data_IF_850655678191
#
_entry.id   IF_850655678191
#
_cell.length_a   1.000
_cell.length_b   1.000
_cell.length_c   1.000
_cell.angle_alpha   90.00
_cell.angle_beta   90.00
_cell.angle_gamma   90.00
#
_symmetry.space_group_name_H-M   'P 1'
#
loop_
_entity.id
_entity.type
_entity.pdbx_description
1 polymer ?
#
# COMPACT_ATOMS: atom_id res chain seq x y z
N UNK A 1 0.20 -12.55 20.31
CA UNK A 1 -0.70 -11.52 20.47
C UNK A 1 -1.93 -11.44 19.78
N UNK A 2 -3.16 -11.17 20.41
CA UNK A 2 -4.21 -10.93 19.42
C UNK A 2 -4.09 -9.87 18.21
N UNK A 3 -4.59 -9.57 17.31
CA UNK A 3 -4.23 -8.78 16.44
C UNK A 3 -4.59 -7.28 16.45
N UNK A 4 -5.52 -7.74 17.48
CA UNK A 4 -6.75 -6.23 17.64
C UNK A 4 -6.13 -5.30 19.17
N UNK A 5 -4.79 -6.14 19.73
CA UNK A 5 -4.12 -5.51 20.80
C UNK A 5 -3.24 -4.50 20.32
N UNK A 6 -3.07 -3.38 21.17
CA UNK A 6 -1.88 -2.52 20.65
C UNK A 6 -0.24 -2.82 20.46
N UNK A 7 0.29 -2.72 19.68
CA UNK A 7 1.83 -3.04 19.50
C UNK A 7 2.51 -2.50 20.38
N UNK A 8 3.81 -3.44 20.64
CA UNK A 8 4.89 -2.91 21.53
C UNK A 8 5.18 -1.97 21.11
N UNK A 9 5.64 -0.31 21.36
CA UNK A 9 6.33 0.90 21.19
C UNK A 9 7.62 0.92 20.77
N UNK A 10 8.64 -0.31 21.15
CA UNK A 10 9.76 -0.25 21.10
C UNK A 10 9.87 -0.81 19.97
N UNK A 11 8.97 -1.76 19.46
CA UNK A 11 8.92 -2.83 18.18
C UNK A 11 8.77 -2.24 17.23
N UNK A 12 7.66 -1.05 17.14
CA UNK A 12 6.69 -0.65 16.40
C UNK A 12 8.21 0.83 16.12
N UNK A 13 8.53 1.18 17.08
CA UNK A 13 9.79 2.10 16.43
C UNK A 13 10.85 1.16 15.46
N UNK A 14 11.15 0.32 16.13
CA UNK A 14 11.84 -0.65 15.59
C UNK A 14 12.21 -0.74 14.07
N UNK A 15 10.85 -0.91 13.89
CA UNK A 15 9.92 -1.11 12.37
C UNK A 15 10.19 -0.38 11.32
N UNK A 16 9.66 0.57 11.68
CA UNK A 16 9.34 1.91 11.04
C UNK A 16 10.65 2.82 10.84
N UNK A 17 12.02 2.41 11.44
CA UNK A 17 13.01 2.73 11.25
C UNK A 17 13.76 2.15 9.98
N UNK A 18 13.18 0.75 9.62
CA UNK A 18 14.11 -0.10 8.81
C UNK A 18 13.17 -0.30 7.06
N UNK A 19 13.54 -0.09 5.87
CA UNK A 19 13.30 -0.71 5.15
C UNK A 19 12.18 -1.64 5.11
N UNK A 20 11.38 -1.86 4.56
CA UNK A 20 10.73 -0.86 3.71
C UNK A 20 9.92 0.48 3.51
N UNK A 21 9.97 0.50 5.05
CA UNK A 21 9.44 2.11 5.98
C UNK A 21 10.00 3.18 5.43
N UNK A 22 9.49 4.23 4.93
CA UNK A 22 9.90 5.63 4.90
C UNK A 22 9.40 6.61 5.55
N UNK A 23 10.19 7.37 6.37
CA UNK A 23 9.73 8.49 7.50
C UNK A 23 9.38 9.84 6.49
N UNK A 24 7.47 9.83 6.61
CA UNK A 24 7.50 11.39 6.42
C UNK A 24 6.38 11.61 7.15
N UNK A 25 6.78 12.98 7.77
CA UNK A 25 6.27 13.43 8.86
C UNK A 25 5.00 13.74 8.94
N UNK A 26 4.24 13.96 9.35
CA UNK A 26 2.60 14.07 8.63
C UNK A 26 1.85 12.75 8.47
N UNK A 27 2.52 11.83 7.79
CA UNK A 27 2.21 10.96 6.70
C UNK A 27 2.35 9.29 7.59
N UNK A 28 1.36 8.35 7.39
CA UNK A 28 1.39 6.89 8.30
C UNK A 28 1.47 6.02 6.99
N UNK A 29 2.22 4.82 7.39
CA UNK A 29 1.82 3.77 6.55
C UNK A 29 2.85 4.04 4.89
N UNK A 30 4.28 4.83 4.92
CA UNK A 30 4.93 4.83 4.11
C UNK A 30 5.70 3.68 3.68
N UNK A 31 5.95 3.14 2.56
CA UNK A 31 6.64 2.20 2.07
C UNK A 31 7.19 2.64 0.84
N UNK A 32 8.57 2.27 0.35
CA UNK A 32 8.85 2.06 -0.85
C UNK A 32 8.95 0.33 -1.41
N UNK A 33 8.65 0.55 -2.37
CA UNK A 33 7.84 -1.11 -3.48
C UNK A 33 9.23 -1.64 -4.19
N UNK A 34 10.48 -0.74 -3.48
CA UNK A 34 11.33 -1.32 -4.14
C UNK A 34 12.21 -2.64 -3.08
N UNK A 35 13.49 -3.27 -4.24
CA UNK A 35 14.26 -4.13 -3.28
C UNK A 35 13.27 -5.42 -2.71
N UNK A 36 12.03 -5.76 -3.62
CA UNK A 36 12.03 -6.69 -3.61
C UNK A 36 12.34 -7.84 -4.42
N UNK A 37 12.62 -9.54 -3.97
CA UNK A 37 13.09 -10.11 -4.36
C UNK A 37 11.82 -10.74 -5.66
N UNK A 38 12.70 -11.59 -6.36
CA UNK A 38 11.33 -11.68 -7.78
C UNK A 38 11.66 -12.82 -8.44
N UNK A 39 10.78 -13.43 -9.05
CA UNK A 39 11.56 -14.89 -9.85
C UNK A 39 12.57 -14.49 -10.69
N UNK A 40 12.53 -13.43 -11.06
CA UNK A 40 13.20 -12.96 -12.26
C UNK A 40 14.83 -13.06 -11.90
N UNK A 41 15.57 -14.41 -11.55
CA UNK A 41 17.32 -14.28 -11.31
C UNK A 41 18.11 -13.27 -11.21
N UNK A 42 18.37 -12.27 -10.17
CA UNK A 42 19.19 -11.70 -10.20
C UNK A 42 18.53 -10.36 -10.34
N UNK A 43 17.21 -10.39 -10.44
CA UNK A 43 16.62 -8.64 -10.46
C UNK A 43 15.69 -8.58 -9.04
N UNK A 44 15.29 -7.50 -8.50
CA UNK A 44 14.70 -6.97 -7.65
C UNK A 44 13.52 -5.54 -8.06
N UNK A 45 12.79 -5.61 -7.20
CA UNK A 45 12.14 -4.30 -7.94
C UNK A 45 12.95 -2.87 -7.45
N UNK A 46 12.81 -1.81 -8.12
CA UNK A 46 13.52 -0.67 -8.19
C UNK A 46 13.47 0.03 -7.05
N UNK A 47 13.93 0.58 -6.18
CA UNK A 47 14.20 1.11 -5.14
C UNK A 47 13.69 2.81 -5.96
N UNK A 48 13.22 3.15 -4.98
CA UNK A 48 12.56 4.74 -4.76
C UNK A 48 11.74 4.69 -6.02
N UNK A 49 10.92 4.41 -7.11
CA UNK A 49 10.00 3.97 -8.02
C UNK A 49 8.64 4.45 -7.90
N UNK A 50 8.21 3.60 -6.99
CA UNK A 50 7.02 3.53 -6.63
C UNK A 50 6.72 3.11 -5.04
N UNK A 51 5.77 3.94 -4.33
CA UNK A 51 6.11 4.58 -3.25
C UNK A 51 4.44 4.38 -2.53
N UNK A 52 4.19 3.65 -1.67
CA UNK A 52 2.48 3.21 -0.95
C UNK A 52 2.49 4.45 0.57
N UNK A 53 1.36 5.08 0.36
CA UNK A 53 1.00 5.32 2.02
C UNK A 53 -0.37 5.41 2.42
N UNK A 54 -0.78 5.59 3.90
CA UNK A 54 -1.71 6.96 4.11
C UNK A 54 -2.19 7.95 3.79
N UNK A 55 -3.31 8.42 3.46
CA UNK A 55 -3.44 9.73 3.28
C UNK A 55 -2.75 10.93 3.96
N UNK A 56 -2.31 11.85 3.40
CA UNK A 56 -1.34 13.34 3.23
C UNK A 56 -2.15 14.66 4.39
N UNK A 57 -3.25 15.07 4.14
CA UNK A 57 -4.09 15.67 4.80
C UNK A 57 -3.29 16.36 5.75
N UNK A 58 -2.74 15.74 6.50
CA UNK A 58 -1.74 16.28 7.79
C UNK A 58 -0.47 16.09 7.63
N UNK A 59 0.44 15.98 6.26
CA UNK A 59 1.87 16.05 6.32
C UNK A 59 2.19 17.52 6.34
N UNK A 60 3.35 17.55 7.19
CA UNK A 60 4.30 18.86 7.67
C UNK A 60 4.59 19.26 7.09
N UNK A 61 5.29 20.33 7.51
CA UNK A 61 6.59 20.99 6.49
C UNK A 61 7.58 19.82 6.20
N UNK A 62 8.37 19.52 7.37
CA UNK A 62 9.10 18.52 7.49
C UNK A 62 8.90 17.20 6.33
N UNK A 63 7.74 16.69 6.35
CA UNK A 63 7.53 15.93 5.33
C UNK A 63 6.99 16.27 4.24
N UNK A 64 6.61 17.71 3.76
CA UNK A 64 7.20 18.00 2.47
C UNK A 64 8.53 17.82 1.36
N UNK A 65 9.50 18.10 2.70
CA UNK A 65 10.62 18.36 2.30
C UNK A 65 10.90 16.90 2.23
N UNK A 66 10.89 15.38 2.94
CA UNK A 66 10.96 14.65 3.43
C UNK A 66 10.22 13.86 1.95
N UNK A 67 9.36 14.39 0.64
CA UNK A 67 8.46 13.99 0.02
C UNK A 67 9.63 14.64 -0.94
N UNK A 68 9.77 15.67 -1.66
CA UNK A 68 11.03 16.45 -2.43
C UNK A 68 12.54 15.79 -1.96
N UNK A 69 13.36 15.23 -1.12
CA UNK A 69 14.50 14.53 -0.91
C UNK A 69 14.31 12.86 -1.76
N UNK A 70 12.87 12.65 -1.53
CA UNK A 70 12.96 11.31 -1.89
C UNK A 70 12.71 11.51 -3.82
N UNK A 71 12.62 12.07 -4.29
CA UNK A 71 12.35 12.58 -5.83
C UNK A 71 10.80 12.42 -6.01
N UNK A 72 10.07 12.52 -5.12
CA UNK A 72 8.77 12.19 -5.32
C UNK A 72 8.32 13.38 -6.14
N UNK A 73 7.71 13.57 -6.92
CA UNK A 73 7.15 14.14 -8.28
C UNK A 73 5.52 14.14 -8.46
N UNK A 74 5.09 13.24 -8.40
CA UNK A 74 3.58 13.36 -8.02
C UNK A 74 2.76 12.03 -7.25
N UNK A 75 1.59 12.45 -6.78
CA UNK A 75 1.08 11.39 -6.01
C UNK A 75 -0.21 10.98 -6.58
N UNK A 76 -0.86 9.70 -6.19
CA UNK A 76 -2.20 9.62 -6.57
C UNK A 76 -2.94 9.49 -5.78
N UNK A 77 -4.26 9.95 -5.29
CA UNK A 77 -5.17 9.81 -4.50
C UNK A 77 -6.63 9.08 -5.02
N UNK A 78 -6.69 7.65 -4.76
CA UNK A 78 -7.63 6.97 -4.95
C UNK A 78 -8.57 7.23 -3.86
N UNK A 79 -8.74 7.62 -3.23
CA UNK A 79 -10.24 8.12 -2.11
C UNK A 79 -10.88 8.74 -3.14
N UNK A 80 -12.20 8.59 -3.03
CA UNK A 80 -13.72 9.37 -3.24
C UNK A 80 -13.70 10.69 -2.87
N UNK A 81 -14.22 11.67 -3.34
CA UNK A 81 -14.72 12.70 -2.81
C UNK A 81 -15.80 13.01 -1.31
N UNK A 82 -16.25 11.52 -1.07
CA UNK A 82 -17.38 11.37 -0.17
C UNK A 82 -16.32 10.99 1.10
N UNK A 83 -15.50 10.01 1.02
CA UNK A 83 -14.53 10.37 2.10
C UNK A 83 -13.59 11.10 1.99
N UNK A 84 -13.29 12.08 1.47
CA UNK A 84 -12.41 13.01 1.73
C UNK A 84 -13.14 13.86 2.54
N UNK A 85 -14.83 14.33 2.08
CA UNK A 85 -15.07 15.14 2.78
C UNK A 85 -15.90 14.89 4.19
N UNK A 86 -15.89 12.98 4.30
CA UNK A 86 -16.45 12.55 5.74
C UNK A 86 -15.78 12.73 6.55
N UNK A 87 -14.40 12.72 6.15
CA UNK A 87 -13.18 12.19 7.17
C UNK A 87 -12.16 13.99 7.40
N UNK A 88 -13.13 15.14 6.33
CA UNK A 88 -12.53 16.08 6.39
C UNK A 88 -10.60 16.44 6.45
N UNK A 89 -10.43 15.28 5.07
CA UNK A 89 -8.86 15.17 4.69
C UNK A 89 -9.03 15.79 3.30
N UNK A 90 -8.94 17.33 3.43
CA UNK A 90 -8.65 17.76 1.99
C UNK A 90 -7.39 17.54 1.17
N UNK A 91 -7.30 17.14 -0.09
CA UNK A 91 -5.79 17.35 -0.70
C UNK A 91 -4.80 18.65 -0.66
N UNK A 92 -3.81 18.25 -0.20
CA UNK A 92 -2.94 19.41 0.29
C UNK A 92 -2.04 20.22 -0.55
N UNK A 93 -1.60 21.42 -0.59
CA UNK A 93 -1.11 21.86 -1.50
C UNK A 93 0.30 21.43 -1.27
N UNK A 94 1.51 20.86 -2.17
CA UNK A 94 2.98 20.66 -1.72
C UNK A 94 3.49 20.82 -2.94
N UNK A 95 4.57 22.19 -2.77
CA UNK A 95 4.98 22.49 -3.89
C UNK A 95 6.11 21.76 -4.66
N UNK A 96 6.41 21.63 -5.81
CA UNK A 96 7.04 20.71 -6.94
C UNK A 96 5.79 19.49 -6.67
N UNK A 97 5.22 18.99 -6.58
CA UNK A 97 4.74 17.69 -6.45
C UNK A 97 2.62 17.89 -6.80
N UNK A 98 2.76 17.01 -7.74
CA UNK A 98 1.51 17.03 -8.93
C UNK A 98 0.60 16.00 -7.91
N UNK A 99 -0.45 16.52 -7.38
CA UNK A 99 -1.34 15.74 -6.46
C UNK A 99 -2.60 14.96 -7.61
N UNK A 100 -2.72 13.91 -8.25
CA UNK A 100 -3.85 13.62 -9.29
C UNK A 100 -4.99 12.75 -8.42
N UNK A 101 -5.93 13.33 -8.31
CA UNK A 101 -7.14 12.75 -7.84
C UNK A 101 -7.81 11.51 -8.87
N UNK A 102 -8.07 10.44 -8.28
CA UNK A 102 -8.02 9.05 -9.31
C UNK A 102 -9.10 8.33 -8.49
N UNK A 103 -10.18 8.64 -7.97
CA UNK A 103 -10.90 7.37 -7.42
C UNK A 103 -11.13 6.40 -7.80
N UNK A 104 -11.25 5.54 -7.07
CA UNK A 104 -11.67 4.22 -7.61
C UNK A 104 -12.74 3.93 -7.46
N UNK A 105 -13.82 4.20 -6.70
CA UNK A 105 -14.93 4.84 -6.60
C UNK A 105 -15.31 5.86 -6.52
N UNK A 106 -16.60 5.93 -7.50
CA UNK A 106 -17.63 7.49 -7.96
C UNK A 106 -18.25 7.66 -6.25
N UNK A 107 -19.23 8.94 -6.68
CA UNK A 107 -19.80 9.71 -5.64
C UNK A 107 -20.92 8.88 -5.42
N UNK A 108 -21.40 8.25 -6.38
CA UNK A 108 -22.49 7.33 -6.85
C UNK A 108 -22.68 5.84 -6.15
N UNK A 109 -21.38 5.26 -5.90
CA UNK A 109 -21.20 3.92 -5.50
C UNK A 109 -21.37 4.40 -3.44
N UNK A 110 -21.05 5.72 -3.32
CA UNK A 110 -21.41 6.00 -1.56
C UNK A 110 -22.82 6.38 -1.19
N UNK A 111 -23.41 5.42 -1.63
CA UNK A 111 -25.18 5.92 -1.06
C UNK A 111 -24.65 5.08 0.52
N UNK A 112 -25.82 6.09 1.46
CA UNK A 112 -25.94 5.43 2.78
C UNK A 112 -26.10 3.61 2.71
N UNK A 113 -26.78 3.10 1.73
CA UNK A 113 -26.70 1.38 2.22
C UNK A 113 -26.13 1.32 1.39
N UNK A 114 -25.03 1.68 0.50
CA UNK A 114 -24.03 1.35 0.28
C UNK A 114 -23.02 0.86 1.21
N UNK A 115 -22.81 2.30 1.98
CA UNK A 115 -21.76 2.39 2.68
C UNK A 115 -21.87 1.68 4.06
N UNK A 116 -23.49 1.13 4.64
CA UNK A 116 -23.95 0.56 5.31
C UNK A 116 -23.25 -0.87 5.17
N UNK A 117 -23.03 -1.94 3.86
CA UNK A 117 -23.06 -2.77 3.19
C UNK A 117 -21.50 -2.94 3.66
N UNK A 118 -20.90 -2.06 3.04
CA UNK A 118 -19.71 -2.13 3.37
C UNK A 118 -19.22 -1.88 4.90
N UNK A 119 -19.31 -1.48 5.78
CA UNK A 119 -19.19 -1.53 6.70
C UNK A 119 -19.67 -2.83 7.44
N UNK A 120 -20.86 -3.39 7.50
CA UNK A 120 -20.76 -4.36 7.49
C UNK A 120 -19.89 -6.18 7.11
N UNK A 121 -19.30 -5.71 5.87
CA UNK A 121 -18.11 -6.54 5.69
C UNK A 121 -16.90 -6.53 6.17
N UNK A 122 -16.96 -5.13 6.25
CA UNK A 122 -15.65 -4.93 6.90
C UNK A 122 -15.41 -5.35 8.47
N UNK A 123 -16.99 -5.15 8.81
CA UNK A 123 -17.07 -5.35 10.52
C UNK A 123 -17.17 -6.99 10.43
N UNK A 124 -17.25 -8.26 9.99
CA UNK A 124 -17.39 -9.42 10.16
C UNK A 124 -16.01 -10.04 10.37
N UNK A 125 -14.74 -9.31 10.12
CA UNK A 125 -13.59 -9.59 10.29
C UNK A 125 -12.96 -11.41 9.32
N UNK A 126 -14.52 -11.75 8.44
CA UNK A 126 -14.27 -12.83 7.77
C UNK A 126 -13.59 -12.60 6.63
N UNK A 127 -12.53 -13.82 6.13
CA UNK A 127 -12.32 -13.29 4.57
C UNK A 127 -13.00 -13.27 3.33
N UNK A 128 -14.10 -14.25 3.53
CA UNK A 128 -15.14 -14.21 2.48
C UNK A 128 -15.73 -12.65 2.26
N UNK A 129 -15.44 -12.09 3.52
CA UNK A 129 -16.15 -10.44 3.39
C UNK A 129 -15.61 -9.74 2.70
N UNK A 130 -14.34 -9.51 2.97
CA UNK A 130 -13.25 -9.38 2.09
C UNK A 130 -12.96 -9.63 0.71
N UNK A 131 -13.02 -10.66 0.47
CA UNK A 131 -12.89 -10.57 -0.99
C UNK A 131 -14.12 -10.29 -1.85
N UNK A 132 -15.61 -10.30 -0.77
CA UNK A 132 -16.48 -9.61 -1.97
C UNK A 132 -15.84 -7.79 -1.69
N UNK A 133 -15.53 -7.49 -0.58
CA UNK A 133 -14.91 -5.89 -0.78
C UNK A 133 -13.71 -5.78 -2.09
N UNK A 134 -13.10 -6.50 -2.10
CA UNK A 134 -11.92 -6.73 -2.67
C UNK A 134 -12.18 -6.83 -4.12
N UNK A 135 -13.05 -7.70 -5.03
CA UNK A 135 -13.76 -7.93 -5.98
C UNK A 135 -14.30 -6.56 -6.15
N UNK A 136 -15.32 -6.34 -5.61
CA UNK A 136 -16.05 -4.54 -5.85
C UNK A 136 -14.33 -3.50 -6.52
N UNK A 137 -13.79 -3.43 -5.17
CA UNK A 137 -12.56 -2.68 -5.89
C UNK A 137 -11.72 -2.64 -7.32
N UNK A 138 -12.04 -4.16 -7.33
CA UNK A 138 -11.12 -4.58 -9.08
C UNK A 138 -12.08 -4.13 -9.77
N UNK A 139 -13.08 -4.78 -9.54
CA UNK A 139 -14.24 -4.07 -10.63
C UNK A 139 -14.30 -2.56 -11.33
N UNK A 140 -14.16 -1.84 -9.86
CA UNK A 140 -13.76 0.03 -10.43
C UNK A 140 -13.15 0.32 -10.57
N UNK A 141 -11.79 -0.78 -9.93
CA UNK A 141 -10.45 0.26 -9.99
C UNK A 141 -9.53 0.37 -11.65
N UNK A 142 -9.93 -0.35 -12.44
CA UNK A 142 -9.23 -0.32 -13.77
C UNK A 142 -8.70 1.25 -14.33
N UNK A 143 -10.07 2.30 -14.58
CA UNK A 143 -9.16 3.48 -14.65
C UNK A 143 -8.70 4.25 -13.99
N UNK A 144 -8.14 3.88 -12.40
CA UNK A 144 -7.40 4.62 -11.66
C UNK A 144 -6.12 4.02 -11.57
N UNK A 145 -6.16 2.50 -11.45
CA UNK A 145 -4.86 1.61 -11.96
C UNK A 145 -3.93 2.26 -13.44
N UNK A 146 -4.48 2.27 -14.43
CA UNK A 146 -4.55 2.41 -15.27
C UNK A 146 -3.64 3.49 -15.34
N UNK A 147 -3.85 4.48 -14.42
CA UNK A 147 -2.92 6.14 -14.60
C UNK A 147 -1.70 6.01 -13.91
N UNK A 148 -2.07 5.05 -12.93
CA UNK A 148 -0.58 4.20 -11.96
C UNK A 148 0.11 3.77 -12.92
N UNK A 149 0.04 2.82 -12.80
CA UNK A 149 0.58 1.45 -14.34
C UNK A 149 1.36 2.48 -15.22
N UNK A 150 0.54 3.42 -15.62
CA UNK A 150 1.17 4.09 -17.45
C UNK A 150 2.26 5.14 -16.42
N UNK A 151 2.09 5.67 -15.16
CA UNK A 151 3.23 6.52 -14.83
C UNK A 151 4.19 5.48 -14.96
N UNK A 152 4.31 4.06 -14.58
CA UNK A 152 5.76 3.23 -14.30
C UNK A 152 6.17 3.22 -15.31
N UNK A 153 4.84 3.37 -16.67
CA UNK A 153 6.18 2.92 -18.18
C UNK A 153 6.38 3.95 -18.58
N UNK A 154 5.80 4.94 -18.33
CA UNK A 154 5.99 6.51 -19.23
C UNK A 154 7.10 7.17 -18.68
N UNK A 155 7.36 7.13 -17.28
CA UNK A 155 7.88 7.72 -16.28
C UNK A 155 8.96 7.23 -15.49
N UNK A 156 9.65 6.64 -15.91
CA UNK A 156 10.52 5.41 -15.08
C UNK A 156 11.70 5.87 -14.25
N UNK A 157 11.87 7.44 -14.10
CA UNK A 157 13.08 8.31 -14.15
C UNK A 157 12.11 9.04 -12.88
N UNK A 158 10.69 9.21 -12.66
CA UNK A 158 10.09 10.08 -12.38
C UNK A 158 9.42 9.10 -10.79
N UNK A 159 9.64 9.22 -9.79
CA UNK A 159 9.22 8.63 -8.27
C UNK A 159 7.59 9.29 -7.98
N UNK A 160 6.64 7.93 -8.22
CA UNK A 160 5.42 8.42 -7.48
C UNK A 160 4.69 7.89 -6.56
N UNK A 161 4.38 8.36 -5.30
CA UNK A 161 3.11 7.51 -4.48
C UNK A 161 1.62 7.39 -4.99
N UNK A 162 1.44 6.70 -4.39
CA UNK A 162 -0.17 6.07 -4.13
C UNK A 162 -1.10 5.93 -2.94
N UNK A 163 -2.08 7.01 -2.75
CA UNK A 163 -2.94 5.93 -1.53
C UNK A 163 -3.85 6.36 -1.70
N UNK A 164 -4.35 5.75 -0.60
CA UNK A 164 -6.23 5.73 -0.35
C UNK A 164 -6.30 6.66 1.57
N UNK A 165 -7.55 6.38 2.10
CA UNK A 165 -7.56 6.45 3.46
C UNK A 165 -6.58 5.73 4.52
N UNK A 166 -6.45 4.65 4.55
CA UNK A 166 -5.71 3.87 5.43
C UNK A 166 -4.67 3.31 4.79
N UNK A 167 -3.99 3.41 3.33
CA UNK A 167 -3.03 2.84 2.97
C UNK A 167 -3.56 1.32 2.74
N UNK A 168 -4.27 1.07 3.20
CA UNK A 168 -4.58 -0.53 3.41
C UNK A 168 -4.90 -1.39 1.74
N UNK A 169 -6.11 -1.10 2.09
CA UNK A 169 -7.21 -1.86 0.90
C UNK A 169 -7.00 -1.27 -0.87
N UNK A 170 -7.31 -0.40 -1.36
CA UNK A 170 -7.38 0.17 -2.63
C UNK A 170 -5.77 0.12 -2.82
N UNK A 171 -4.93 0.76 -2.05
CA UNK A 171 -3.60 0.92 -1.91
C UNK A 171 -2.39 -0.64 -2.02
N UNK A 172 -3.15 -1.05 -0.93
CA UNK A 172 -2.80 -2.75 -0.82
C UNK A 172 -2.92 -3.45 -2.27
N UNK A 173 -3.76 -3.45 -2.81
CA UNK A 173 -4.62 -3.67 -4.07
C UNK A 173 -3.26 -4.10 -5.44
N UNK A 174 -3.58 -2.30 -5.18
CA UNK A 174 -2.78 -1.86 -6.33
C UNK A 174 -1.00 -2.06 -6.54
N UNK A 175 -0.16 -2.32 -4.73
CA UNK A 175 0.96 -2.56 -4.61
C UNK A 175 0.82 -3.95 -4.89
N UNK A 176 0.33 -4.89 -4.29
CA UNK A 176 -0.18 -5.89 -5.02
C UNK A 176 0.35 -6.45 -6.73
N UNK A 177 -0.42 -5.91 -7.23
CA UNK A 177 -0.62 -5.51 -8.91
C UNK A 177 0.86 -5.55 -9.34
N UNK A 178 1.53 -4.51 -8.77
CA UNK A 178 2.56 -3.65 -9.47
C UNK A 178 3.54 -4.74 -8.96
N UNK A 179 3.95 -5.45 -7.81
CA UNK A 179 4.66 -6.63 -6.71
C UNK A 179 4.37 -7.55 -7.80
N UNK A 180 2.87 -8.33 -7.88
CA UNK A 180 2.72 -9.38 -8.92
C UNK A 180 3.18 -9.43 -10.52
N UNK A 181 3.10 -8.22 -10.80
CA UNK A 181 3.65 -7.91 -12.39
C UNK A 181 4.97 -8.09 -12.74
N UNK A 182 5.94 -8.04 -11.60
CA UNK A 182 7.62 -7.89 -10.68
C UNK A 182 8.38 -9.55 -10.91
N UNK A 183 6.87 -10.31 -10.43
CA UNK A 183 7.16 -11.48 -10.34
C UNK A 183 8.20 -12.13 -8.96
N UNK A 184 7.81 -10.86 -8.14
CA UNK A 184 7.08 -11.26 -6.66
C UNK A 184 6.31 -12.04 -6.08
N UNK A 185 6.60 -13.11 -4.87
CA UNK A 185 5.96 -13.91 -4.73
C UNK A 185 4.64 -13.93 -3.95
N UNK A 186 3.44 -14.58 -3.41
CA UNK A 186 2.68 -14.06 -3.09
C UNK A 186 3.00 -14.00 -1.16
N UNK A 187 3.88 -14.45 -0.55
CA UNK A 187 4.11 -14.86 0.60
C UNK A 187 4.97 -13.59 1.03
N UNK A 188 5.74 -13.00 -0.23
CA UNK A 188 6.25 -11.66 -0.04
C UNK A 188 5.73 -10.46 0.06
N UNK A 189 4.82 -10.77 -0.87
CA UNK A 189 3.32 -9.65 -0.85
C UNK A 189 2.75 -9.51 0.12
N UNK A 190 1.98 -10.92 0.63
CA UNK A 190 1.14 -10.98 1.94
C UNK A 190 1.91 -10.27 3.05
N UNK A 191 3.42 -10.27 3.41
CA UNK A 191 3.95 -9.77 4.09
C UNK A 191 4.82 -8.36 4.42
N UNK A 192 4.29 -7.80 3.46
CA UNK A 192 4.40 -6.29 3.12
C UNK A 192 2.85 -5.68 3.38
N UNK A 193 2.22 -6.47 2.89
CA UNK A 193 1.10 -6.09 3.30
C UNK A 193 0.27 -5.97 4.74
N UNK A 194 0.48 -6.87 5.61
CA UNK A 194 0.28 -6.98 6.65
C UNK A 194 1.36 -6.08 7.61
N UNK A 195 2.34 -5.67 6.93
CA UNK A 195 3.31 -4.41 7.32
C UNK A 195 2.52 -2.80 7.89
N UNK A 196 0.97 -2.76 7.15
CA UNK A 196 0.19 -2.12 7.32
C UNK A 196 0.06 -2.15 8.80
N UNK A 197 0.12 -2.80 9.25
CA UNK A 197 -0.76 -3.15 11.15
C UNK A 197 0.53 -2.14 11.68
N UNK A 198 1.85 -2.56 11.48
CA UNK A 198 2.78 -1.74 11.96
C UNK A 198 3.33 -0.09 11.95
N UNK A 199 2.44 0.43 10.39
CA UNK A 199 2.51 1.43 9.84
C UNK A 199 1.46 2.33 9.98
N UNK A 200 0.47 1.79 10.53
CA UNK A 200 -0.95 2.74 11.19
C UNK A 200 -1.00 2.70 12.50
N UNK A 201 0.21 1.76 12.76
CA UNK A 201 0.53 2.09 14.93
C UNK A 201 -0.04 3.36 15.38
N UNK A 202 1.29 4.11 14.32
CA UNK A 202 1.36 5.58 15.55
C UNK A 202 -0.13 6.18 15.41
N UNK A 203 -1.07 6.08 14.56
CA UNK A 203 -2.50 6.89 14.08
C UNK A 203 -3.24 6.07 14.81
N UNK A 204 -3.00 4.50 15.84
CA UNK A 204 -3.94 3.68 15.83
C UNK A 204 -5.43 4.92 16.50
N UNK A 205 -4.94 5.59 17.77
CA UNK A 205 -5.78 6.16 18.93
C UNK A 205 -6.67 6.98 18.07
N UNK A 206 -5.84 8.13 16.81
CA UNK A 206 -6.91 8.94 15.96
C UNK A 206 -8.02 7.88 15.04
N UNK A 207 -7.44 6.62 14.88
CA UNK A 207 -8.42 6.06 13.86
C UNK A 207 -9.24 5.56 14.76
N UNK A 208 -8.83 4.78 15.89
CA UNK A 208 -9.80 4.45 16.80
C UNK A 208 -11.25 5.82 16.98
N UNK A 209 -10.81 7.19 17.49
CA UNK A 209 -11.57 7.41 17.56
C UNK A 209 -12.83 8.20 16.45
N UNK A 210 -12.17 8.14 14.97
CA UNK A 210 -13.05 8.41 13.84
C UNK A 210 -14.14 7.09 13.67
N UNK A 211 -13.35 5.89 14.12
CA UNK A 211 -14.38 4.66 13.38
C UNK A 211 -15.68 4.52 15.30
N UNK A 212 -14.68 5.56 15.77
CA UNK A 212 -16.00 5.12 17.31
C UNK A 212 -17.04 6.62 16.86
N UNK A 213 -16.55 7.48 16.17
CA UNK A 213 -18.16 8.39 15.05
C UNK A 213 -18.74 7.76 14.09
N UNK A 214 -18.66 6.79 13.67
CA UNK A 214 -19.63 5.87 12.97
C UNK A 214 -20.42 5.37 13.77
N UNK A 215 -21.82 5.27 13.79
CA UNK A 215 -23.02 4.67 14.34
C UNK A 215 -22.58 2.71 14.37
N UNK A 216 -22.18 2.39 13.22
CA UNK A 216 -21.86 1.15 13.47
C UNK A 216 -20.68 0.52 14.03
N UNK A 217 -19.87 1.55 14.58
CA UNK A 217 -18.44 0.68 15.24
C UNK A 217 -18.65 1.43 16.59
N UNK A 218 -19.75 2.59 17.06
CA UNK A 218 -19.68 3.24 17.95
C UNK A 218 -19.38 2.19 19.50
N UNK A 219 -20.52 1.43 19.47
CA UNK A 219 -20.39 -0.25 20.56
C UNK A 219 -19.68 -1.21 20.20
N UNK A 220 -19.80 -1.15 18.89
CA UNK A 220 -18.62 -2.31 18.51
C UNK A 220 -17.33 -2.54 18.24
N UNK A 221 -16.52 -2.44 19.49
CA UNK A 221 -14.77 -2.52 19.53
C UNK A 221 -14.51 -3.15 18.47
N UNK A 222 -14.57 -4.64 18.79
CA UNK A 222 -14.41 -5.74 17.66
C UNK A 222 -14.83 -5.36 16.19
N UNK A 223 -16.14 -5.23 15.93
CA UNK A 223 -15.53 -4.64 14.27
C UNK A 223 -14.70 -3.19 14.26
N UNK A 224 -14.76 -2.41 15.04
CA UNK A 224 -13.64 -1.48 14.71
C UNK A 224 -12.43 -1.74 14.58
N UNK A 225 -11.57 -2.40 15.17
CA UNK A 225 -10.85 -3.33 15.14
C UNK A 225 -10.13 -4.30 14.23
N UNK A 226 -11.62 -4.79 13.63
CA UNK A 226 -11.31 -5.81 12.30
C UNK A 226 -11.31 -4.84 11.35
N UNK A 227 -12.00 -3.61 10.82
CA UNK A 227 -11.38 -2.58 10.14
C UNK A 227 -10.23 -2.14 10.08
N UNK A 228 -9.40 -1.95 11.46
CA UNK A 228 -8.26 -1.91 11.53
C UNK A 228 -7.09 -2.53 11.11
N UNK A 229 -7.61 -3.96 11.41
CA UNK A 229 -6.89 -5.59 10.72
C UNK A 229 -6.13 -5.40 9.76
N UNK A 230 -4.84 -5.87 9.58
CA UNK A 230 -4.32 -6.02 8.28
C UNK A 230 -3.30 -7.63 8.39
N UNK A 231 -4.57 -8.35 7.80
CA UNK A 231 -3.83 -9.73 7.93
C UNK A 231 -3.14 -10.20 6.53
N UNK A 232 -2.07 -11.14 6.73
CA UNK A 232 -1.25 -11.40 5.52
C UNK A 232 -2.55 -12.70 4.45
N UNK A 233 -2.88 -13.02 5.45
CA UNK A 233 -4.04 -14.46 4.88
C UNK A 233 -4.94 -13.83 4.20
N UNK A 234 -5.13 -12.55 4.87
CA UNK A 234 -6.44 -11.58 3.91
C UNK A 234 -6.20 -11.30 2.14
N UNK A 235 -4.32 -11.39 2.01
CA UNK A 235 -3.99 -10.64 0.82
C UNK A 235 -3.43 -12.30 0.17
N UNK A 236 -3.22 -13.15 1.27
CA UNK A 236 -2.93 -14.59 -0.12
C UNK A 236 -4.43 -15.27 -0.34
N UNK A 237 -5.81 -15.08 0.21
CA UNK A 237 -6.73 -15.28 -0.17
C UNK A 237 -7.16 -14.18 -1.29
N UNK A 238 -6.76 -12.73 -1.20
CA UNK A 238 -6.68 -12.17 -2.72
C UNK A 238 -6.11 -12.50 -3.90
N UNK A 239 -4.89 -12.77 -3.73
CA UNK A 239 -3.89 -12.99 -4.64
C UNK A 239 -4.51 -14.64 -5.20
N UNK A 240 -5.00 -15.30 -4.68
CA UNK A 240 -5.54 -16.77 -4.85
C UNK A 240 -7.16 -16.87 -5.29
N UNK A 241 -7.69 -15.17 -5.49
CA UNK A 241 -9.12 -14.98 -5.74
C UNK A 241 -8.98 -13.98 -7.06
N UNK A 242 -7.76 -13.32 -6.81
CA UNK A 242 -7.00 -12.90 -8.48
C UNK A 242 -7.00 -13.74 -9.31
N UNK A 243 -6.18 -14.87 -9.09
CA UNK A 243 -6.09 -15.93 -10.06
C UNK A 243 -7.22 -16.76 -10.54
N UNK A 244 -8.19 -17.21 -9.82
CA UNK A 244 -9.01 -17.90 -9.66
C UNK A 244 -10.55 -17.31 -10.44
N UNK A 245 -10.66 -15.81 -10.39
CA UNK A 245 -11.71 -15.17 -11.05
C UNK A 245 -10.95 -14.44 -11.69
N UNK A 246 -10.24 -13.73 -12.21
CA UNK A 246 -9.44 -12.92 -13.45
C UNK A 246 -8.25 -13.35 -14.33
N UNK A 247 -8.20 -14.55 -13.70
CA UNK A 247 -7.53 -15.39 -14.63
C UNK A 247 -5.94 -14.62 -14.60
N UNK A 248 -5.03 -14.36 -13.12
CA UNK A 248 -4.40 -13.54 -12.73
C UNK A 248 -4.03 -12.51 -13.00
N UNK A 249 -3.21 -11.77 -12.61
CA UNK A 249 -2.66 -10.21 -12.15
C UNK A 249 -2.44 -9.76 -14.27
N UNK A 250 -2.18 -10.57 -14.86
CA UNK A 250 -1.89 -9.89 -16.62
C UNK A 250 -3.28 -9.94 -16.82
N UNK A 251 -4.32 -10.91 -16.86
CA UNK A 251 -5.23 -10.87 -17.49
C UNK A 251 -6.25 -9.53 -16.99
N UNK A 252 -6.32 -9.82 -15.37
CA UNK A 252 -6.78 -8.60 -14.68
C UNK A 252 -6.16 -7.47 -15.60
N UNK A 253 -5.06 -7.10 -15.65
CA UNK A 253 -4.40 -5.68 -16.01
C UNK A 253 -4.81 -5.66 -17.55
N UNK A 254 -4.96 -6.51 -18.90
CA UNK A 254 -5.60 -6.45 -19.69
C UNK A 254 -6.57 -6.33 -20.07
N UNK A 255 -7.29 -6.55 -19.06
CA UNK A 255 -9.07 -7.28 -19.36
C UNK A 255 -10.16 -5.96 -18.78
N UNK A 256 -9.36 -5.73 -17.56
CA UNK A 256 -9.94 -4.49 -16.82
C UNK A 256 -9.44 -3.17 -16.33
N UNK A 257 -8.08 -3.03 -16.63
CA UNK A 257 -7.23 -2.25 -16.49
C UNK A 257 -7.04 -1.45 -17.80
N UNK A 258 -6.77 -2.51 -19.28
CA UNK A 258 -7.07 -1.73 -20.66
C UNK A 258 -5.35 -1.65 -21.16
N UNK A 259 -4.66 -2.42 -20.28
CA UNK A 259 -3.19 -2.28 -20.80
C UNK A 259 -2.92 -3.16 -21.89
N UNK A 260 -1.84 -3.36 -23.08
CA UNK A 260 -1.39 -4.13 -23.38
C UNK A 260 -0.42 -4.91 -23.15
N UNK A 261 0.20 -6.48 -24.08
CA UNK A 261 1.06 -6.79 -23.38
C UNK A 261 2.67 -6.23 -23.52
N UNK A 262 2.54 -5.34 -24.80
CA UNK A 262 3.21 -4.62 -24.72
C UNK A 262 3.91 -3.41 -23.46
N UNK A 263 2.86 -3.46 -22.92
CA UNK A 263 2.44 -2.19 -21.57
C UNK A 263 3.22 -2.69 -20.41
N UNK A 264 2.28 -3.91 -19.99
CA UNK A 264 2.74 -5.07 -19.21
C UNK A 264 4.89 -5.40 -19.06
N UNK A 265 4.96 -5.22 -20.39
CA UNK A 265 6.21 -5.67 -20.38
C UNK A 265 7.67 -4.49 -20.27
N UNK A 266 7.06 -3.70 -21.03
CA UNK A 266 7.84 -1.85 -20.60
C UNK A 266 7.59 -1.55 -18.90
N UNK A 267 6.07 -1.87 -18.21
CA UNK A 267 6.51 -1.70 -16.81
C UNK A 267 7.46 -2.47 -16.13
N UNK A 268 7.00 -3.52 -16.35
CA UNK A 268 8.22 -4.50 -15.92
C UNK A 268 9.50 -4.23 -15.77
N UNK A 269 9.87 -3.81 -17.49
CA UNK A 269 11.13 -3.86 -17.01
C UNK A 269 11.53 -2.19 -16.71
N UNK A 270 10.74 -1.39 -16.44
CA UNK A 270 11.11 -0.01 -15.57
C UNK A 270 10.76 -0.29 -14.31
N UNK A 271 10.12 -1.46 -13.86
CA UNK A 271 9.70 -1.57 -12.18
C UNK A 271 10.85 -2.43 -11.55
N UNK A 272 11.79 -3.00 -12.78
CA UNK A 272 13.52 -4.44 -11.98
C UNK A 272 14.55 -3.47 -12.66
N UNK A 273 15.45 -3.84 -11.31
CA UNK A 273 16.64 -3.48 -11.66
C UNK A 273 17.49 -4.79 -10.97
N UNK A 274 19.05 -5.14 -11.66
CA UNK A 274 19.70 -5.74 -10.87
C UNK A 274 19.81 -5.69 -9.39
N UNK A 275 19.61 -7.01 -8.16
CA UNK A 275 19.72 -7.36 -7.19
C UNK A 275 21.53 -6.35 -7.02
N UNK A 276 21.38 -5.45 -5.71
CA UNK A 276 22.89 -5.31 -5.23
C UNK A 276 23.40 -6.46 -5.42
N UNK A 277 25.28 -6.26 -5.67
CA UNK A 277 26.16 -7.31 -4.90
C UNK A 277 25.78 -7.89 -3.16
N UNK A 278 25.71 -8.78 -2.76
CA UNK A 278 25.50 -9.53 -2.06
C UNK A 278 26.51 -9.32 -0.81
N UNK A 279 26.15 -8.44 0.15
CA UNK A 279 27.56 -7.59 0.71
C UNK A 279 28.44 -8.32 1.41
N UNK A 280 29.49 -8.21 1.48
CA UNK A 280 30.53 -8.80 1.61
C UNK A 280 30.89 -8.68 2.95
N UNK A 281 31.20 -10.26 3.86
CA UNK A 281 30.81 -10.59 4.92
C UNK A 281 32.21 -9.68 5.64
N UNK A 282 31.91 -9.50 6.84
CA UNK A 282 33.23 -8.64 7.19
C UNK A 282 34.40 -9.70 7.31
N UNK A 283 35.55 -8.94 6.62
CA UNK A 283 36.60 -10.17 6.95
C UNK A 283 36.83 -10.41 8.10
N UNK A 284 37.17 -11.91 8.84
CA UNK A 284 37.41 -12.15 10.06
C UNK A 284 38.34 -11.15 10.80
N UNK A 285 38.46 -10.38 11.54
CA UNK A 285 39.16 -9.16 11.98
C UNK A 285 40.83 -10.12 12.40
N UNK A 286 41.88 -9.64 12.64
CA UNK A 286 43.05 -10.02 13.30
C UNK A 286 42.86 -11.26 14.42
N UNK A 287 43.29 -12.26 14.35
CA UNK A 287 43.80 -13.58 15.49
C UNK A 287 44.46 -12.30 16.35
N UNK A 288 44.10 -12.60 17.56
CA UNK A 288 44.82 -12.10 18.57
C UNK A 288 46.05 -12.21 18.88
N UNK A 289 47.06 -11.51 19.14
CA UNK A 289 48.50 -11.73 18.93
C UNK A 289 48.65 -13.33 20.24
N UNK A 290 48.83 -13.90 19.71
CA UNK A 290 49.26 -15.59 20.62
C UNK A 290 50.74 -15.02 22.12
N UNK A 291 50.13 -14.73 23.04
CA UNK A 291 50.81 -14.30 24.17
C UNK A 291 51.69 -15.72 24.44
N UNK A 292 53.31 -15.05 24.20
CA UNK A 292 54.09 -15.92 24.47
C UNK A 292 54.37 -15.35 26.15
#
# INVERSE_FOLDING_TARGET
MDQLDPLDPGYVAEQLSKPPFVNISGVVNVRDLGSYPTSYPGLVTRPGLAYRSGEISHIKPEGMQQLKELGITTIYDLRSETEMHRYETPIPTIEGVEIVHIPVFKTEDYSPEAMAKRFELYASGKTEAFMTLYTQILDNAGPAFAVVLRHIRDRPDSPCMFHCTAGKDRTGILAAILLKLAGVDDETIARDYALTRVGREPAREMIMRRLSKVPFFADNMEAALNMFSSRAETMVAFLKMLDERYGGVESYVKNVVGLTDDDIATIRKNFLVPAPPPEASPEPGPDPPAHS
#
